data_IF_576490458488
#
_entry.id   IF_576490458488
#
_cell.length_a   1.000
_cell.length_b   1.000
_cell.length_c   1.000
_cell.angle_alpha   90.00
_cell.angle_beta   90.00
_cell.angle_gamma   90.00
#
_symmetry.space_group_name_H-M   'P 1'
#
loop_
_entity.id
_entity.type
_entity.pdbx_description
1 polymer ?
#
# COMPACT_ATOMS: atom_id res chain seq x y z
N UNK A 1 -23.18 12.60 -5.54
CA UNK A 1 -23.46 12.98 -4.22
C UNK A 1 -22.31 12.63 -3.53
N UNK A 2 -21.20 13.82 -3.43
CA UNK A 2 -20.05 13.53 -2.99
C UNK A 2 -20.21 13.95 -1.32
N UNK A 3 -20.41 12.82 -0.47
CA UNK A 3 -20.44 13.38 0.83
C UNK A 3 -18.70 13.42 1.14
N UNK A 4 -18.92 14.79 1.33
CA UNK A 4 -17.22 15.54 1.93
C UNK A 4 -17.91 15.09 3.51
N UNK A 5 -16.72 13.52 4.09
CA UNK A 5 -17.22 13.01 5.35
C UNK A 5 -16.25 13.50 6.33
N UNK A 6 -16.66 14.71 6.30
CA UNK A 6 -15.35 15.37 7.57
C UNK A 6 -15.56 14.97 9.35
N UNK A 7 -15.77 13.43 9.14
CA UNK A 7 -15.42 12.80 10.08
C UNK A 7 -14.15 12.31 10.00
N UNK A 8 -13.66 12.80 11.22
CA UNK A 8 -11.85 12.74 11.54
C UNK A 8 -11.82 11.04 11.54
N UNK A 9 -10.55 10.77 10.83
CA UNK A 9 -10.71 9.62 10.15
C UNK A 9 -9.82 8.49 11.27
N UNK A 10 -10.25 7.68 11.66
CA UNK A 10 -9.57 6.85 13.07
C UNK A 10 -8.47 6.21 12.78
N UNK A 11 -7.38 6.69 13.66
CA UNK A 11 -5.66 6.32 13.46
C UNK A 11 -6.00 5.17 14.64
N UNK A 12 -4.70 3.95 13.75
CA UNK A 12 -5.39 3.09 14.52
C UNK A 12 -3.45 2.85 14.10
N UNK A 13 -2.89 2.48 15.78
CA UNK A 13 -1.95 1.88 16.11
C UNK A 13 -1.56 0.33 15.96
N UNK A 14 -0.88 0.20 14.80
CA UNK A 14 -0.03 -1.55 14.68
C UNK A 14 1.24 -1.53 14.97
N UNK A 15 1.28 -3.21 15.53
CA UNK A 15 2.75 -3.95 15.57
C UNK A 15 2.84 -4.83 14.39
N UNK A 16 3.76 -4.72 13.58
CA UNK A 16 4.18 -6.12 12.69
C UNK A 16 4.66 -7.08 13.10
N UNK A 17 4.29 -8.37 12.41
CA UNK A 17 5.47 -9.54 13.12
C UNK A 17 7.06 -9.45 13.90
N UNK A 18 7.28 -8.48 13.28
CA UNK A 18 8.88 -8.39 13.17
C UNK A 18 9.09 -6.86 13.73
N UNK A 19 8.20 -6.58 14.53
CA UNK A 19 8.37 -5.87 16.02
C UNK A 19 8.18 -4.19 15.23
N UNK A 20 8.53 -3.82 13.65
CA UNK A 20 8.13 -2.56 13.47
C UNK A 20 6.21 -1.67 13.97
N UNK A 21 6.46 -0.74 14.97
CA UNK A 21 5.41 0.16 14.85
C UNK A 21 4.88 1.26 13.63
N UNK A 22 3.54 1.18 13.54
CA UNK A 22 3.12 2.15 12.32
C UNK A 22 1.98 2.52 13.31
N UNK A 23 1.37 3.53 12.43
CA UNK A 23 0.36 4.11 12.39
C UNK A 23 -0.40 4.32 11.17
N UNK A 24 -1.77 4.12 10.88
CA UNK A 24 -2.61 3.83 9.96
C UNK A 24 -3.76 4.67 10.00
N UNK A 25 -4.11 5.57 9.05
CA UNK A 25 -5.05 6.34 9.24
C UNK A 25 -5.81 6.14 7.49
N UNK A 26 -7.33 5.80 7.95
CA UNK A 26 -7.64 5.39 6.52
C UNK A 26 -8.68 6.42 5.92
N UNK A 27 -7.87 7.45 5.33
CA UNK A 27 -8.96 9.25 5.03
C UNK A 27 -9.65 8.71 4.11
N UNK A 28 -10.47 8.33 4.07
CA UNK A 28 -12.04 8.46 3.44
C UNK A 28 -11.56 7.47 1.98
N UNK A 29 -12.24 7.42 0.91
CA UNK A 29 -12.21 6.64 -0.15
C UNK A 29 -11.15 6.21 -1.04
N UNK A 30 -10.55 7.33 -0.87
CA UNK A 30 -9.60 7.48 -2.08
C UNK A 30 -8.26 7.89 -1.57
N UNK A 31 -7.78 7.92 -0.23
CA UNK A 31 -6.78 8.01 -0.35
C UNK A 31 -6.28 7.28 1.42
N UNK A 32 -4.95 6.89 1.53
CA UNK A 32 -4.76 6.06 2.90
C UNK A 32 -3.48 7.16 3.30
N UNK A 33 -2.94 7.01 4.86
CA UNK A 33 -1.79 7.27 5.12
C UNK A 33 -1.13 6.47 5.88
N UNK A 34 -0.05 5.96 5.92
CA UNK A 34 0.62 5.04 6.99
C UNK A 34 2.10 5.88 6.94
N UNK A 35 1.95 6.21 8.60
CA UNK A 35 3.21 6.59 9.28
C UNK A 35 4.26 5.42 9.91
N UNK A 36 5.40 5.53 9.74
CA UNK A 36 6.40 4.57 10.68
C UNK A 36 7.45 5.33 10.91
N UNK A 37 7.41 6.02 12.65
CA UNK A 37 7.89 6.78 12.92
C UNK A 37 7.90 8.44 12.32
N UNK A 38 9.08 8.48 11.51
CA UNK A 38 9.18 10.01 10.83
C UNK A 38 8.27 10.19 9.46
N UNK A 39 8.18 9.17 8.84
CA UNK A 39 8.04 8.70 7.75
C UNK A 39 6.60 8.57 7.12
N UNK A 40 6.02 9.74 6.42
CA UNK A 40 4.65 9.44 6.04
C UNK A 40 4.37 9.14 4.85
N UNK A 41 3.28 7.75 4.37
CA UNK A 41 3.37 7.31 3.01
C UNK A 41 1.85 7.48 2.61
N UNK A 42 1.46 9.03 1.78
CA UNK A 42 0.43 8.40 1.08
C UNK A 42 0.32 8.14 0.21
N UNK A 43 -0.96 7.46 -0.35
CA UNK A 43 -1.11 6.55 -1.05
C UNK A 43 -2.75 6.20 -1.95
N UNK A 44 -3.00 6.21 -2.98
CA UNK A 44 -4.32 5.97 -3.46
C UNK A 44 -4.57 4.29 -3.07
N UNK A 45 -5.72 3.70 -2.52
CA UNK A 45 -5.96 2.51 -2.19
C UNK A 45 -6.19 2.14 -3.55
N UNK A 46 -6.11 1.78 -4.68
CA UNK A 46 -6.57 1.43 -6.08
C UNK A 46 -7.22 0.01 -5.54
N UNK A 47 -6.86 -0.72 -5.29
CA UNK A 47 -7.18 -2.13 -5.33
C UNK A 47 -8.61 -2.21 -4.18
N UNK A 48 -8.09 -1.61 -3.34
CA UNK A 48 -9.45 -1.17 -2.04
C UNK A 48 -10.58 -1.01 -2.66
N UNK A 49 -9.91 0.50 -3.74
CA UNK A 49 -11.16 0.85 -4.53
C UNK A 49 -12.65 -0.65 -5.13
N UNK A 50 -11.74 -1.42 -5.66
CA UNK A 50 -12.72 -2.40 -6.31
C UNK A 50 -12.68 -3.34 -5.20
N UNK A 51 -11.84 -3.51 -4.26
CA UNK A 51 -12.47 -4.93 -2.87
C UNK A 51 -13.69 -4.17 -2.60
N UNK A 52 -14.34 -2.72 -1.95
CA UNK A 52 -14.51 -2.27 -0.73
C UNK A 52 -16.16 -1.87 -1.84
N UNK A 53 -16.23 -2.56 -3.15
CA UNK A 53 -17.19 -2.00 -3.83
C UNK A 53 -18.80 -2.48 -3.43
N UNK A 54 -19.32 -1.79 -2.85
CA UNK A 54 -20.79 -2.62 -2.59
C UNK A 54 -20.79 -2.58 -0.87
N UNK A 55 -19.36 -2.48 -0.20
CA UNK A 55 -19.69 -2.68 0.88
C UNK A 55 -20.05 -1.63 2.14
N UNK A 56 -20.48 -2.05 3.03
CA UNK A 56 -21.11 -1.15 4.15
C UNK A 56 -19.61 0.10 4.72
N UNK A 57 -20.03 0.80 5.30
CA UNK A 57 -18.70 1.53 5.71
C UNK A 57 -17.71 0.93 6.41
N UNK A 58 -18.30 0.20 8.04
CA UNK A 58 -17.68 -0.35 8.06
C UNK A 58 -16.73 -1.18 7.94
N UNK A 59 -17.42 -2.13 7.28
CA UNK A 59 -16.46 -3.23 6.21
C UNK A 59 -15.77 -2.60 5.41
N UNK A 60 -15.98 -1.50 4.42
CA UNK A 60 -15.08 -1.37 3.64
C UNK A 60 -13.50 -0.48 4.64
N UNK A 61 -14.09 -0.23 6.29
CA UNK A 61 -12.88 0.59 6.80
C UNK A 61 -11.92 -0.77 7.22
N UNK A 62 -12.72 -1.44 7.80
CA UNK A 62 -11.65 -2.69 8.28
C UNK A 62 -11.06 -3.34 7.30
N UNK A 63 -11.26 -3.51 6.01
CA UNK A 63 -11.14 -4.39 5.01
C UNK A 63 -9.59 -3.11 4.64
N UNK A 64 -10.09 -2.05 4.56
CA UNK A 64 -8.36 -1.07 4.42
C UNK A 64 -7.48 -1.17 5.66
N UNK A 65 -7.91 -1.21 6.42
CA UNK A 65 -6.87 -1.46 7.92
C UNK A 65 -6.49 -2.59 8.01
N UNK A 66 -7.19 -3.93 7.32
CA UNK A 66 -6.20 -4.97 7.03
C UNK A 66 -5.58 -5.02 5.71
N UNK A 67 -5.88 -4.20 4.67
CA UNK A 67 -5.04 -4.29 3.65
C UNK A 67 -4.19 -3.77 4.02
N UNK A 68 -3.88 -2.27 4.30
CA UNK A 68 -2.77 -1.21 4.72
C UNK A 68 -1.93 -2.36 5.96
N UNK A 69 -1.73 -2.89 6.79
CA UNK A 69 -1.70 -3.75 7.69
C UNK A 69 -1.05 -4.58 7.32
N UNK A 70 -1.68 -5.73 6.22
CA UNK A 70 -1.03 -6.84 4.84
C UNK A 70 0.34 -5.89 4.61
N UNK A 71 -0.14 -4.78 3.67
CA UNK A 71 1.31 -4.26 3.65
C UNK A 71 2.73 -4.02 4.63
N UNK A 72 2.33 -3.97 5.77
CA UNK A 72 3.28 -3.25 6.65
C UNK A 72 3.72 -4.90 6.84
N UNK A 73 3.15 -5.69 7.36
CA UNK A 73 3.83 -6.92 7.82
C UNK A 73 4.31 -7.59 6.24
N UNK A 74 4.17 -7.57 5.22
CA UNK A 74 5.07 -7.85 3.90
C UNK A 74 5.99 -6.80 3.18
N UNK A 75 6.22 -6.34 4.09
CA UNK A 75 7.27 -4.73 3.74
C UNK A 75 8.81 -5.47 3.80
N UNK A 76 9.19 -6.45 5.01
CA UNK A 76 10.56 -7.00 4.65
C UNK A 76 10.80 -7.82 3.11
N UNK A 77 9.72 -8.59 2.72
CA UNK A 77 9.35 -9.58 1.94
C UNK A 77 9.78 -8.42 0.84
N UNK A 78 9.13 -7.61 0.58
CA UNK A 78 8.93 -6.83 -0.23
C UNK A 78 10.47 -5.74 -0.51
N UNK A 79 10.91 -5.57 0.37
CA UNK A 79 12.69 -4.91 0.29
C UNK A 79 13.53 -5.85 -0.02
N UNK A 80 13.67 -7.23 0.16
CA UNK A 80 14.02 -8.21 -0.05
C UNK A 80 14.01 -8.80 -1.38
N UNK A 81 13.13 -8.82 -1.98
CA UNK A 81 12.44 -9.04 -3.61
C UNK A 81 13.21 -7.76 -4.32
N UNK A 82 13.29 -6.64 -4.08
CA UNK A 82 13.75 -5.69 -4.61
C UNK A 82 14.83 -5.47 -4.58
N UNK A 83 15.62 -5.53 -3.76
CA UNK A 83 17.19 -5.71 -3.41
C UNK A 83 17.93 -6.66 -4.42
N UNK A 84 17.20 -8.34 -4.56
CA UNK A 84 17.39 -9.16 -5.44
C UNK A 84 17.10 -8.66 -6.57
N UNK A 85 16.25 -7.93 -7.07
CA UNK A 85 15.94 -7.72 -8.41
C UNK A 85 17.46 -6.74 -8.99
N UNK A 86 17.23 -5.69 -8.36
CA UNK A 86 18.68 -4.15 -8.28
C UNK A 86 20.14 -5.26 -8.99
N UNK A 87 20.28 -6.12 -7.77
CA UNK A 87 21.57 -7.14 -7.83
C UNK A 87 21.50 -7.91 -9.20
N UNK A 88 20.64 -8.30 -9.39
CA UNK A 88 20.35 -9.29 -10.59
C UNK A 88 20.43 -9.31 -11.84
N UNK A 89 19.28 -7.48 -12.36
CA UNK A 89 18.76 -7.13 -13.13
C UNK A 89 20.30 -6.12 -13.69
N UNK A 90 21.21 -5.87 -12.92
CA UNK A 90 22.16 -4.98 -13.40
C UNK A 90 23.20 -5.33 -14.49
N UNK A 91 22.52 -6.67 -15.06
CA UNK A 91 23.36 -7.17 -16.04
C UNK A 91 22.95 -7.66 -17.16
N UNK A 92 21.75 -6.57 -17.29
CA UNK A 92 20.75 -6.46 -18.76
C UNK A 92 20.71 -5.16 -19.19
N UNK A 93 20.81 -5.08 -20.44
CA UNK A 93 20.84 -3.64 -21.03
C UNK A 93 18.67 -3.50 -21.68
N UNK A 94 17.97 -3.25 -20.75
CA UNK A 94 16.37 -3.59 -21.36
C UNK A 94 16.36 -2.30 -22.56
N UNK A 95 15.16 -2.74 -23.68
CA UNK A 95 14.94 -1.98 -24.74
C UNK A 95 13.67 -1.10 -23.98
N UNK A 96 13.56 -0.10 -24.37
CA UNK A 96 12.21 0.81 -23.90
C UNK A 96 11.51 0.60 -23.58
N UNK A 97 10.55 -0.55 -24.10
CA UNK A 97 9.67 -1.28 -23.93
C UNK A 97 9.67 -2.20 -23.14
N UNK A 98 10.79 -2.90 -22.84
CA UNK A 98 10.89 -4.05 -21.71
C UNK A 98 10.98 -3.09 -20.38
N UNK A 99 11.45 -1.53 -20.25
CA UNK A 99 11.71 -1.16 -19.06
C UNK A 99 10.57 -0.23 -18.65
N UNK A 100 9.73 -0.13 -19.83
CA UNK A 100 8.02 0.56 -19.64
C UNK A 100 6.96 -0.78 -19.19
N UNK A 101 7.31 -2.43 -19.49
CA UNK A 101 6.78 -3.25 -18.97
C UNK A 101 7.00 -3.57 -17.55
N UNK A 102 8.52 -3.05 -17.13
CA UNK A 102 8.95 -2.78 -15.74
C UNK A 102 8.51 -2.57 -14.88
N UNK A 103 8.49 -1.03 -15.46
CA UNK A 103 7.34 -0.42 -15.02
C UNK A 103 6.26 -0.17 -14.35
N UNK A 104 5.58 -0.66 -15.30
CA UNK A 104 4.07 -0.91 -15.14
C UNK A 104 3.91 -2.22 -13.83
N UNK A 105 4.42 -3.74 -14.31
CA UNK A 105 5.13 -4.65 -13.30
C UNK A 105 4.82 -4.27 -12.34
N UNK A 106 5.69 -2.95 -11.71
CA UNK A 106 6.25 -2.65 -10.36
C UNK A 106 4.86 -2.17 -9.92
N UNK A 107 4.44 -1.50 -10.70
CA UNK A 107 2.88 -0.24 -9.96
C UNK A 107 2.21 -1.57 -9.78
N UNK A 108 2.13 -2.52 -10.84
CA UNK A 108 0.74 -3.66 -10.29
C UNK A 108 1.34 -4.18 -8.99
N UNK A 109 2.35 -4.98 -9.21
CA UNK A 109 3.10 -5.46 -7.77
C UNK A 109 2.63 -4.75 -6.46
N UNK A 110 3.54 -3.57 -6.73
CA UNK A 110 3.25 -2.63 -5.30
C UNK A 110 1.67 -2.37 -5.35
N UNK A 111 1.06 -2.24 -6.02
CA UNK A 111 -0.56 -2.00 -5.71
C UNK A 111 -1.06 -3.43 -5.51
N UNK A 112 -0.28 -4.44 -5.78
CA UNK A 112 -1.35 -6.05 -5.61
C UNK A 112 -0.31 -6.26 -4.06
N UNK A 113 0.74 -5.90 -3.60
CA UNK A 113 1.42 -5.96 -2.29
C UNK A 113 1.18 -4.73 -1.62
N UNK A 114 0.71 -3.67 -1.92
CA UNK A 114 1.16 -2.21 -1.33
C UNK A 114 -0.34 -1.36 -1.85
#
# INVERSE_FOLDING_TARGET
MMETDTAVSPTHHVRSWYGLSAEIVVEGSLWHLVRLGRLALYHPPLVNLVLRYGLPREERLQLSLLHEFGHLQTLPVAVLHLLWLVVYGRFRRPTKAQTGAAILAAVVAHQATW
#
